data_IF_157450926250
#
_entry.id   IF_157450926250
#
_cell.length_a   1.000
_cell.length_b   1.000
_cell.length_c   1.000
_cell.angle_alpha   90.00
_cell.angle_beta   90.00
_cell.angle_gamma   90.00
#
_symmetry.space_group_name_H-M   'P 1'
#
loop_
_entity.id
_entity.type
_entity.pdbx_description
1 polymer ?
#
# COMPACT_ATOMS: atom_id res chain seq x y z
N UNK A 1 -15.05 26.97 8.51
CA UNK A 1 -15.47 26.07 9.95
C UNK A 1 -15.96 27.51 10.64
N UNK A 2 -15.78 28.25 10.85
CA UNK A 2 -16.59 29.25 11.62
C UNK A 2 -17.52 30.13 10.99
N UNK A 3 -18.44 29.52 11.79
CA UNK A 3 -19.91 30.82 11.64
C UNK A 3 -21.27 29.44 10.83
N UNK A 4 -22.21 29.55 10.46
CA UNK A 4 -23.05 28.75 9.92
C UNK A 4 -22.52 28.25 8.26
N UNK A 5 -22.20 27.10 7.90
CA UNK A 5 -21.94 26.26 7.02
C UNK A 5 -20.18 26.33 6.89
N UNK A 6 -19.50 25.55 5.71
CA UNK A 6 -18.17 25.26 5.81
C UNK A 6 -17.56 25.99 4.40
N UNK A 7 -16.65 26.25 4.09
CA UNK A 7 -16.27 26.43 3.12
C UNK A 7 -14.82 25.78 2.58
N UNK A 8 -15.87 24.14 2.30
CA UNK A 8 -14.69 23.46 1.81
C UNK A 8 -14.04 23.85 0.48
N UNK A 9 -13.79 24.37 -0.07
CA UNK A 9 -13.05 24.93 -1.07
C UNK A 9 -11.34 25.54 -0.56
N UNK A 10 -12.06 26.49 0.31
CA UNK A 10 -10.82 27.08 0.99
C UNK A 10 -10.06 25.77 1.92
N UNK A 11 -10.66 24.92 2.57
CA UNK A 11 -10.17 23.95 2.92
C UNK A 11 -9.24 22.92 2.53
N UNK A 12 -9.82 22.38 1.55
CA UNK A 12 -8.95 21.62 0.18
C UNK A 12 -7.92 22.28 -0.43
N UNK A 13 -7.82 23.90 -0.55
CA UNK A 13 -6.95 24.05 -1.48
C UNK A 13 -5.85 24.53 -0.77
N UNK A 14 -5.65 24.84 1.00
CA UNK A 14 -5.25 25.09 2.11
C UNK A 14 -4.29 23.74 1.96
N UNK A 15 -4.84 22.68 2.33
CA UNK A 15 -4.30 21.35 2.99
C UNK A 15 -3.81 20.58 1.91
N UNK A 16 -4.51 20.82 0.57
CA UNK A 16 -3.69 19.75 -0.65
C UNK A 16 -2.74 20.98 -0.81
N UNK A 17 -2.30 21.95 -0.81
CA UNK A 17 -0.82 22.30 -1.00
C UNK A 17 0.11 22.70 -0.29
N UNK A 18 0.06 21.73 1.48
CA UNK A 18 0.98 21.65 2.34
C UNK A 18 1.15 20.55 2.48
N UNK A 19 2.92 20.14 2.77
CA UNK A 19 3.06 18.68 2.97
C UNK A 19 2.39 18.59 4.16
N UNK A 20 2.69 17.49 4.53
CA UNK A 20 2.34 16.80 5.64
C UNK A 20 2.62 17.45 7.02
N UNK A 21 3.82 17.23 7.10
CA UNK A 21 4.85 18.03 8.15
C UNK A 21 4.33 19.43 7.67
N UNK A 22 4.21 20.35 7.27
CA UNK A 22 3.13 21.44 7.41
C UNK A 22 1.52 21.88 7.82
N UNK A 23 0.95 20.71 7.46
CA UNK A 23 0.06 20.01 8.04
C UNK A 23 -0.33 20.08 9.58
N UNK A 24 0.64 19.35 10.30
CA UNK A 24 1.15 18.85 11.38
C UNK A 24 1.41 20.39 12.63
N UNK A 25 2.09 20.85 11.52
CA UNK A 25 2.60 22.18 12.35
C UNK A 25 1.41 23.40 11.98
N UNK A 26 0.13 23.37 11.52
CA UNK A 26 -0.99 23.84 11.54
C UNK A 26 -1.46 23.24 12.42
N UNK A 27 -1.81 22.12 12.46
CA UNK A 27 -2.68 21.45 13.47
C UNK A 27 -2.50 21.95 14.39
N UNK A 28 -1.02 21.88 15.46
CA UNK A 28 -0.69 22.86 16.18
C UNK A 28 -0.57 24.34 16.81
N UNK A 29 -0.47 24.94 15.50
CA UNK A 29 -0.54 26.48 15.83
C UNK A 29 -2.00 26.90 15.57
N UNK A 30 -3.03 25.66 15.58
CA UNK A 30 -4.82 26.40 15.59
C UNK A 30 -5.00 25.61 17.09
N UNK A 31 -4.34 24.58 17.61
CA UNK A 31 -5.01 24.23 19.42
C UNK A 31 -4.14 25.33 20.06
N UNK A 32 -3.24 25.79 19.63
CA UNK A 32 -2.67 27.06 20.32
C UNK A 32 -3.26 28.20 20.07
N UNK A 33 -3.93 28.73 19.05
CA UNK A 33 -4.62 29.75 19.15
C UNK A 33 -6.23 29.57 19.32
N UNK A 34 -6.50 28.54 19.16
CA UNK A 34 -8.55 28.65 19.69
C UNK A 34 -8.51 27.33 20.59
N UNK A 35 -7.17 26.73 21.41
CA UNK A 35 -7.43 25.84 21.90
C UNK A 35 -8.33 24.33 21.81
N UNK A 36 -8.60 24.68 20.39
CA UNK A 36 -9.95 23.22 19.47
C UNK A 36 -8.60 22.32 18.80
N UNK A 37 -9.17 21.27 18.68
CA UNK A 37 -8.47 19.94 17.96
C UNK A 37 -8.74 20.42 16.77
N UNK A 38 -8.29 20.44 15.56
CA UNK A 38 -8.20 20.97 13.87
C UNK A 38 -8.90 19.92 13.46
N UNK A 39 -8.15 18.40 13.96
CA UNK A 39 -9.04 17.31 13.14
C UNK A 39 -10.14 16.88 13.90
N UNK A 40 -11.04 17.08 14.95
CA UNK A 40 -12.15 16.88 15.55
C UNK A 40 -13.34 18.50 15.03
N UNK A 41 -12.95 19.23 14.57
CA UNK A 41 -13.36 20.09 13.77
C UNK A 41 -13.31 20.16 12.48
N UNK A 42 -12.17 19.54 12.06
CA UNK A 42 -12.51 18.83 10.17
C UNK A 42 -13.74 17.62 10.33
N UNK A 43 -13.83 17.00 11.19
CA UNK A 43 -14.94 15.63 11.50
C UNK A 43 -16.21 16.23 11.90
N UNK A 44 -16.54 17.36 12.36
CA UNK A 44 -17.63 17.80 13.03
C UNK A 44 -18.34 18.12 11.81
N UNK A 45 -17.17 19.16 10.49
CA UNK A 45 -17.72 20.04 9.36
C UNK A 45 -17.78 20.05 8.13
N UNK A 46 -17.01 18.62 8.20
CA UNK A 46 -17.20 17.61 6.65
C UNK A 46 -17.93 16.51 6.47
N UNK A 47 -18.24 16.06 5.89
CA UNK A 47 -18.76 14.60 5.52
C UNK A 47 -18.55 13.51 4.32
N UNK A 48 -19.09 12.83 4.63
CA UNK A 48 -18.83 11.65 3.71
C UNK A 48 -17.51 11.48 3.03
N UNK A 49 -16.84 10.78 1.70
CA UNK A 49 -15.79 10.59 1.20
C UNK A 49 -14.81 11.92 1.10
N UNK A 50 -15.18 13.20 1.16
CA UNK A 50 -14.41 14.03 1.01
C UNK A 50 -14.32 13.92 2.81
N UNK A 51 -14.63 14.22 3.69
CA UNK A 51 -14.07 14.19 5.44
C UNK A 51 -13.27 13.01 5.57
N UNK A 52 -13.54 11.89 4.44
CA UNK A 52 -12.29 10.65 5.18
C UNK A 52 -11.26 10.91 4.37
N UNK A 53 -11.07 11.56 2.81
CA UNK A 53 -10.00 12.15 2.69
C UNK A 53 -9.15 13.26 3.05
N UNK A 54 -10.02 14.43 3.76
CA UNK A 54 -9.11 15.63 4.66
C UNK A 54 -8.80 14.58 5.83
N UNK A 55 -9.51 14.07 6.46
CA UNK A 55 -8.63 13.41 7.77
C UNK A 55 -7.69 12.79 7.54
N UNK A 56 -7.34 11.74 6.26
CA UNK A 56 -6.91 10.86 5.95
C UNK A 56 -5.34 12.21 6.02
N UNK A 57 -5.86 12.62 4.99
CA UNK A 57 -4.28 13.72 4.84
C UNK A 57 -3.94 14.61 6.16
N UNK A 58 -4.62 15.05 7.07
CA UNK A 58 -4.08 15.75 8.40
C UNK A 58 -3.22 14.03 9.41
N UNK A 59 -3.42 12.96 8.87
CA UNK A 59 -2.79 12.05 9.64
C UNK A 59 -1.16 12.14 9.48
N UNK A 60 0.10 11.78 10.18
CA UNK A 60 0.95 11.92 9.88
C UNK A 60 1.49 10.51 9.19
N UNK A 61 2.06 10.47 7.90
CA UNK A 61 2.19 9.42 6.80
C UNK A 61 2.50 7.60 7.26
N UNK A 62 3.23 7.87 8.67
CA UNK A 62 3.50 6.42 8.98
C UNK A 62 2.53 6.12 10.04
N UNK A 63 1.60 7.34 10.72
CA UNK A 63 0.81 6.92 11.62
C UNK A 63 -0.85 6.27 10.87
N UNK A 64 -1.02 6.85 9.84
CA UNK A 64 -1.59 6.90 8.82
C UNK A 64 -1.77 5.12 8.40
N UNK A 65 -0.41 4.94 8.36
CA UNK A 65 -0.32 3.40 7.60
C UNK A 65 -0.84 2.14 8.74
N UNK A 66 -0.36 2.50 10.22
CA UNK A 66 -0.60 1.79 11.17
C UNK A 66 -2.61 2.06 11.44
N UNK A 67 -2.74 3.09 10.99
CA UNK A 67 -4.28 3.33 11.23
C UNK A 67 -5.08 2.80 10.40
N UNK A 68 -4.53 2.51 9.04
CA UNK A 68 -5.44 1.60 8.17
C UNK A 68 -5.45 0.19 8.44
N UNK A 69 -4.03 -0.39 9.06
CA UNK A 69 -3.77 -1.58 9.67
C UNK A 69 -4.53 -1.90 10.69
N UNK A 70 -4.59 -1.01 11.71
CA UNK A 70 -5.51 -0.99 12.29
C UNK A 70 -7.33 -1.05 12.33
N UNK A 71 -7.99 -0.37 11.58
CA UNK A 71 -9.10 -0.46 10.77
C UNK A 71 -9.17 -1.82 9.69
N UNK A 72 -7.92 -2.34 9.63
CA UNK A 72 -8.02 -3.74 8.51
C UNK A 72 -8.18 -5.11 9.62
N UNK A 73 -8.07 -5.26 11.01
CA UNK A 73 -8.34 -6.36 11.88
C UNK A 73 -9.07 -6.01 12.25
N UNK A 74 -9.69 -6.64 12.10
CA UNK A 74 -11.56 -6.88 12.53
C UNK A 74 -12.29 -8.19 12.99
N UNK A 75 -11.11 -9.32 13.45
CA UNK A 75 -11.38 -10.58 13.56
C UNK A 75 -11.96 -10.88 11.97
N UNK A 76 -13.71 -11.91 12.24
CA UNK A 76 -13.63 -12.16 11.16
C UNK A 76 -14.31 -11.15 10.29
N UNK A 77 -14.33 -9.68 10.27
CA UNK A 77 -14.65 -8.86 9.29
C UNK A 77 -13.18 -8.60 8.77
N UNK A 78 -11.83 -9.07 8.94
CA UNK A 78 -10.61 -8.69 8.43
C UNK A 78 -10.57 -7.95 6.89
N UNK A 79 -9.93 -7.10 6.64
CA UNK A 79 -9.53 -6.68 5.13
C UNK A 79 -8.07 -7.13 4.64
N UNK A 80 -8.21 -8.06 4.34
CA UNK A 80 -6.77 -8.75 3.85
C UNK A 80 -6.45 -7.97 3.01
N UNK A 81 -6.87 -6.76 1.90
CA UNK A 81 -6.52 -6.18 0.33
C UNK A 81 -5.80 -5.14 1.60
N UNK A 82 -5.76 -4.50 2.68
CA UNK A 82 -5.43 -3.83 2.97
C UNK A 82 -3.94 -4.13 3.66
N UNK A 83 -4.21 -5.28 4.41
CA UNK A 83 -2.84 -5.93 4.70
C UNK A 83 -1.85 -6.23 3.57
N UNK A 84 -2.38 -7.20 2.80
CA UNK A 84 -1.74 -7.44 1.84
C UNK A 84 -0.83 -5.95 0.97
N UNK A 85 -1.68 -5.11 0.41
CA UNK A 85 -1.02 -3.79 0.02
C UNK A 85 -0.10 -2.69 0.80
N UNK A 86 -0.39 -2.58 2.11
CA UNK A 86 0.42 -2.29 2.85
C UNK A 86 1.80 -2.70 3.57
N UNK A 87 1.30 -4.04 3.89
CA UNK A 87 2.83 -5.10 4.46
C UNK A 87 3.71 -5.21 3.28
N UNK A 88 2.98 -5.80 1.57
CA UNK A 88 3.83 -6.13 0.56
C UNK A 88 4.88 -4.96 -0.02
N UNK A 89 3.85 -3.87 0.10
CA UNK A 89 4.54 -2.69 -0.99
C UNK A 89 5.53 -1.67 0.18
N UNK A 90 5.25 -1.90 1.35
CA UNK A 90 6.82 -0.92 1.98
C UNK A 90 7.31 -1.79 2.66
N UNK A 91 8.52 -0.68 2.74
CA UNK A 91 10.23 -0.87 2.84
C UNK A 91 10.44 -1.62 4.32
N UNK A 92 11.51 -2.98 4.48
CA UNK A 92 11.73 -3.09 5.84
C UNK A 92 11.84 -1.75 6.72
N UNK A 93 12.52 -0.51 6.30
CA UNK A 93 12.59 0.38 7.22
C UNK A 93 11.23 1.41 7.73
N UNK A 94 9.98 1.70 6.29
CA UNK A 94 8.80 1.78 6.93
C UNK A 94 8.01 0.84 7.51
N UNK A 95 7.90 -0.15 7.50
CA UNK A 95 7.68 -1.72 8.29
C UNK A 95 7.94 -1.45 9.61
N UNK A 96 9.14 -0.86 10.37
CA UNK A 96 9.81 -0.96 11.66
C UNK A 96 9.22 -0.02 12.14
N UNK A 97 9.03 1.29 11.40
CA UNK A 97 8.35 3.12 11.96
C UNK A 97 7.14 2.42 11.90
N UNK A 98 5.97 1.64 11.44
CA UNK A 98 4.67 1.45 11.46
C UNK A 98 4.66 0.37 12.56
N UNK A 99 5.53 -0.48 12.91
CA UNK A 99 5.26 -1.03 14.06
C UNK A 99 5.49 -0.33 15.27
N UNK A 100 6.21 0.18 15.16
CA UNK A 100 6.69 1.05 16.72
C UNK A 100 5.37 2.16 16.78
N UNK A 101 5.15 3.06 15.77
CA UNK A 101 3.82 4.01 15.88
C UNK A 101 2.18 3.33 15.91
N UNK A 102 2.19 1.73 15.27
CA UNK A 102 0.95 1.04 15.95
C UNK A 102 1.17 0.61 17.34
N UNK A 103 2.08 0.26 18.13
CA UNK A 103 2.72 -0.05 19.50
C UNK A 103 2.31 1.15 20.32
N UNK A 104 2.85 2.18 19.96
CA UNK A 104 2.67 3.48 20.90
C UNK A 104 0.98 3.98 20.79
N UNK A 105 0.54 4.06 19.76
CA UNK A 105 -1.17 4.84 19.65
C UNK A 105 -2.15 3.33 20.21
N UNK A 106 -1.96 1.83 19.81
CA UNK A 106 -3.33 1.13 20.25
C UNK A 106 -2.67 0.15 21.18
N UNK A 107 -1.32 -0.10 22.03
CA UNK A 107 -1.11 -0.67 22.78
C UNK A 107 -0.70 -2.09 22.73
N UNK A 108 -1.21 -2.56 21.41
CA UNK A 108 -1.01 -3.60 21.24
C UNK A 108 0.59 -3.72 20.07
N UNK A 109 1.40 -5.02 20.10
CA UNK A 109 1.91 -5.18 18.90
C UNK A 109 1.17 -5.49 17.31
N UNK A 110 1.93 -5.16 16.04
CA UNK A 110 0.92 -5.57 15.00
C UNK A 110 0.81 -6.71 14.77
N UNK A 111 2.24 -7.27 15.11
CA UNK A 111 2.39 -8.57 14.57
C UNK A 111 1.44 -9.69 15.50
N UNK A 112 1.13 -9.40 16.74
CA UNK A 112 -0.09 -10.21 17.85
C UNK A 112 -0.92 -9.66 17.09
N UNK A 113 -1.60 -8.55 16.67
CA UNK A 113 -3.24 -8.40 16.18
C UNK A 113 -2.89 -8.89 14.70
N UNK A 114 -2.31 -9.06 13.97
CA UNK A 114 -2.15 -10.01 12.53
C UNK A 114 -1.94 -11.34 12.43
N UNK A 115 -1.59 -12.25 13.86
CA UNK A 115 -1.34 -13.40 13.94
C UNK A 115 -2.98 -13.52 15.02
N UNK A 116 -3.39 -12.96 15.42
CA UNK A 116 -5.36 -13.00 16.01
C UNK A 116 -5.75 -13.61 14.69
N UNK A 117 -5.48 -12.29 13.89
CA UNK A 117 -6.84 -12.43 12.93
C UNK A 117 -6.68 -12.50 11.42
N UNK A 118 -5.57 -13.61 11.42
CA UNK A 118 -5.05 -14.08 10.27
C UNK A 118 -4.61 -15.76 10.18
N UNK A 119 -4.81 -16.54 9.05
CA UNK A 119 -4.73 -17.51 9.64
C UNK A 119 -3.39 -18.66 8.61
N UNK A 120 -2.39 -19.75 8.55
CA UNK A 120 -2.26 -20.63 7.51
C UNK A 120 -0.83 -20.07 6.61
N UNK A 121 -0.75 -19.99 5.94
CA UNK A 121 0.59 -19.23 4.98
C UNK A 121 0.03 -18.02 4.72
N UNK A 122 -0.34 -17.32 4.47
CA UNK A 122 -1.07 -16.18 4.34
C UNK A 122 -0.54 -15.84 5.47
N UNK A 123 -0.82 -15.42 7.08
CA UNK A 123 -0.30 -15.18 7.97
C UNK A 123 1.14 -15.08 8.00
N UNK A 124 1.70 -16.74 8.08
CA UNK A 124 3.20 -16.94 7.83
C UNK A 124 4.13 -16.09 7.23
N UNK A 125 3.62 -15.22 5.90
CA UNK A 125 4.25 -14.53 4.97
C UNK A 125 4.25 -13.26 5.25
N UNK A 126 2.53 -12.58 6.03
CA UNK A 126 3.00 -11.49 6.92
C UNK A 126 3.86 -11.35 7.69
N UNK A 127 4.06 -12.43 8.57
CA UNK A 127 4.67 -12.35 10.21
C UNK A 127 6.20 -12.27 9.20
N UNK A 128 7.05 -12.88 8.43
CA UNK A 128 8.40 -13.18 7.54
C UNK A 128 8.24 -11.09 7.20
N UNK A 129 7.02 -10.94 6.56
CA UNK A 129 7.80 -9.49 6.13
C UNK A 129 7.78 -8.63 6.84
N UNK A 130 6.72 -8.51 8.25
CA UNK A 130 6.96 -7.87 9.15
C UNK A 130 7.54 -8.14 10.27
N UNK A 131 8.78 -9.09 9.97
CA UNK A 131 10.23 -9.13 10.85
C UNK A 131 10.74 -7.73 10.07
N UNK A 132 10.25 -7.47 8.91
CA UNK A 132 11.63 -6.32 8.42
C UNK A 132 12.98 -6.60 8.13
N UNK A 133 13.34 -7.89 7.80
CA UNK A 133 14.88 -8.52 7.76
C UNK A 133 15.05 -9.34 6.52
N UNK A 134 14.76 -8.44 5.26
CA UNK A 134 15.12 -8.80 4.06
C UNK A 134 16.43 -8.52 3.96
N UNK A 135 17.63 -9.31 3.28
CA UNK A 135 18.36 -8.63 2.92
C UNK A 135 18.98 -7.44 2.47
N UNK A 136 19.86 -6.50 2.88
CA UNK A 136 20.33 -5.49 2.05
C UNK A 136 20.66 -6.10 0.53
N UNK A 137 20.48 -5.16 -0.56
CA UNK A 137 20.62 -5.08 -1.84
C UNK A 137 22.49 -5.42 -1.49
N UNK A 138 23.04 -6.20 -2.54
CA UNK A 138 24.43 -6.22 -2.46
C UNK A 138 24.44 -6.82 -3.77
N UNK A 139 26.06 -7.10 -4.10
CA UNK A 139 26.55 -7.76 -4.94
C UNK A 139 25.97 -9.27 -5.36
N UNK A 140 25.72 -9.63 -6.57
CA UNK A 140 24.60 -10.28 -6.87
C UNK A 140 26.26 -12.03 -6.87
N UNK A 141 25.37 -12.59 -6.00
CA UNK A 141 25.84 -14.15 -6.52
C UNK A 141 25.04 -14.81 -7.41
N UNK A 142 25.88 -14.96 -8.85
CA UNK A 142 24.80 -15.51 -9.63
C UNK A 142 24.93 -16.55 -9.76
N UNK A 143 25.46 -17.74 -8.81
CA UNK A 143 25.11 -19.41 -8.43
C UNK A 143 24.14 -19.31 -7.53
N UNK A 144 24.03 -18.13 -6.25
CA UNK A 144 23.01 -18.23 -5.05
C UNK A 144 21.39 -17.85 -6.22
N UNK A 145 21.86 -17.26 -7.45
CA UNK A 145 20.37 -16.72 -8.01
C UNK A 145 19.97 -18.10 -8.74
N UNK A 146 20.96 -18.59 -9.68
CA UNK A 146 20.39 -20.04 -10.23
C UNK A 146 19.79 -21.00 -9.17
N UNK A 147 20.62 -21.69 -7.97
CA UNK A 147 20.02 -22.36 -6.73
C UNK A 147 18.60 -22.02 -6.14
N UNK A 148 18.16 -20.31 -6.58
CA UNK A 148 16.74 -19.98 -6.05
C UNK A 148 15.72 -20.38 -6.84
N UNK A 149 16.15 -19.60 -8.08
CA UNK A 149 15.30 -19.91 -9.44
C UNK A 149 15.08 -21.68 -9.24
N UNK A 150 16.04 -22.40 -9.05
CA UNK A 150 15.52 -24.08 -9.11
C UNK A 150 15.08 -24.75 -8.01
N UNK A 151 14.96 -23.88 -7.11
CA UNK A 151 14.28 -24.27 -5.65
C UNK A 151 12.91 -23.90 -5.95
N UNK A 152 12.71 -22.57 -6.56
CA UNK A 152 11.25 -22.70 -6.55
C UNK A 152 10.61 -23.42 -7.96
N UNK A 153 11.63 -23.51 -8.95
CA UNK A 153 11.16 -24.25 -9.56
C UNK A 153 10.88 -26.00 -8.99
N UNK A 154 11.54 -26.60 -8.02
CA UNK A 154 10.97 -27.53 -7.74
C UNK A 154 9.83 -27.87 -6.80
N UNK A 155 9.50 -26.74 -6.19
CA UNK A 155 9.07 -26.64 -4.94
C UNK A 155 7.62 -26.53 -5.38
N UNK A 156 7.48 -25.60 -6.57
CA UNK A 156 6.00 -25.58 -7.62
C UNK A 156 5.57 -26.66 -8.79
N UNK A 157 6.14 -26.00 -9.55
CA UNK A 157 5.92 -26.79 -11.23
C UNK A 157 6.37 -27.94 -11.23
N UNK A 158 7.25 -28.74 -10.76
CA UNK A 158 7.49 -29.83 -10.82
C UNK A 158 7.35 -30.66 -9.16
N UNK A 159 6.25 -30.50 -8.70
CA UNK A 159 5.81 -31.18 -7.62
C UNK A 159 4.27 -31.29 -7.50
N UNK A 160 3.46 -32.33 -7.11
CA UNK A 160 2.18 -32.46 -6.75
C UNK A 160 1.97 -31.73 -5.08
N UNK A 161 1.26 -30.58 -5.83
CA UNK A 161 1.27 -29.62 -5.03
C UNK A 161 2.49 -28.92 -4.33
N UNK A 162 1.96 -27.73 -3.37
CA UNK A 162 3.15 -27.04 -3.63
C UNK A 162 4.01 -26.28 -1.90
N UNK A 163 5.22 -26.09 -2.43
CA UNK A 163 5.91 -26.05 -0.96
C UNK A 163 6.09 -24.70 -0.83
N UNK A 164 4.85 -24.30 0.31
CA UNK A 164 4.92 -23.08 0.26
C UNK A 164 5.83 -22.01 1.31
N UNK A 165 6.73 -22.99 2.27
CA UNK A 165 7.25 -22.32 3.28
C UNK A 165 8.63 -22.11 1.55
N UNK A 166 8.84 -22.89 1.24
CA UNK A 166 9.80 -22.36 0.33
C UNK A 166 10.00 -20.75 -0.47
N UNK A 167 8.62 -20.64 -0.91
CA UNK A 167 8.25 -19.76 -1.27
C UNK A 167 8.30 -18.33 -0.38
N UNK A 168 8.10 -18.59 0.72
CA UNK A 168 7.79 -17.39 1.52
C UNK A 168 9.00 -17.06 2.20
N UNK A 169 9.95 -18.60 2.06
CA UNK A 169 11.39 -17.63 2.35
C UNK A 169 12.01 -16.95 1.43
N UNK A 170 11.64 -17.74 0.35
CA UNK A 170 12.74 -17.24 -0.84
C UNK A 170 12.42 -15.52 -0.96
N UNK A 171 10.96 -15.11 -1.12
CA UNK A 171 10.50 -14.19 -1.39
C UNK A 171 10.37 -13.16 -0.34
N UNK A 172 10.21 -13.32 1.16
CA UNK A 172 10.11 -12.83 2.47
C UNK A 172 11.50 -12.45 2.45
N UNK A 173 12.88 -12.96 2.85
CA UNK A 173 13.69 -12.86 2.91
C UNK A 173 15.07 -12.59 1.75
N UNK A 174 15.08 -12.93 0.72
CA UNK A 174 15.86 -12.22 -0.13
C UNK A 174 16.00 -10.82 -0.68
N UNK A 175 17.28 -10.30 -0.84
CA UNK A 175 17.14 -8.88 -1.41
C UNK A 175 16.39 -8.57 -2.56
N UNK A 176 16.39 -7.51 -2.83
CA UNK A 176 15.27 -7.44 -4.09
C UNK A 176 16.12 -7.14 -5.07
N UNK A 177 16.96 -6.88 -5.36
CA UNK A 177 18.08 -6.96 -6.50
C UNK A 177 18.42 -8.31 -6.62
N UNK A 178 18.19 -9.24 -5.61
CA UNK A 178 18.63 -10.75 -6.00
C UNK A 178 17.06 -10.96 -6.88
N UNK A 179 15.66 -11.16 -6.27
CA UNK A 179 14.94 -11.34 -6.25
C UNK A 179 14.71 -11.18 -7.82
N UNK A 180 15.18 -9.95 -8.35
CA UNK A 180 14.35 -9.54 -9.39
C UNK A 180 15.25 -10.57 -10.58
N UNK A 181 16.56 -10.54 -10.25
CA UNK A 181 17.25 -11.94 -11.21
C UNK A 181 16.87 -13.24 -11.06
N UNK A 182 16.70 -13.75 -9.62
CA UNK A 182 15.90 -15.10 -10.19
C UNK A 182 14.33 -14.94 -10.43
N UNK A 183 13.73 -13.60 -10.90
CA UNK A 183 12.46 -14.19 -12.07
C UNK A 183 12.90 -14.00 -13.00
N UNK A 184 13.67 -13.48 -13.89
CA UNK A 184 14.35 -13.81 -15.11
C UNK A 184 15.01 -14.34 -14.97
N UNK A 185 15.82 -15.27 -14.60
CA UNK A 185 16.18 -16.57 -14.44
C UNK A 185 14.77 -17.66 -14.33
N UNK A 186 14.09 -17.39 -13.31
CA UNK A 186 12.96 -18.40 -13.13
C UNK A 186 12.37 -18.91 -14.76
N UNK A 187 12.12 -17.83 -15.19
CA UNK A 187 11.35 -17.77 -16.79
C UNK A 187 12.02 -18.57 -17.83
N UNK A 188 13.69 -18.55 -17.55
CA UNK A 188 14.88 -19.38 -18.11
C UNK A 188 14.67 -20.79 -18.04
N UNK A 189 14.25 -21.11 -16.99
CA UNK A 189 14.31 -22.57 -16.72
C UNK A 189 13.10 -23.36 -16.70
N UNK A 190 12.41 -22.66 -16.23
CA UNK A 190 10.28 -22.91 -16.02
C UNK A 190 9.87 -22.99 -17.62
N UNK A 191 10.12 -21.30 -18.02
CA UNK A 191 9.35 -21.17 -19.23
C UNK A 191 7.95 -20.31 -18.97
N UNK A 192 7.86 -20.20 -17.60
CA UNK A 192 6.33 -19.52 -16.98
C UNK A 192 7.45 -18.10 -16.19
N UNK A 193 6.66 -16.81 -16.07
CA UNK A 193 7.06 -15.91 -15.17
C UNK A 193 6.67 -16.19 -14.03
N UNK A 194 6.88 -16.11 -12.72
CA UNK A 194 6.98 -16.07 -11.47
C UNK A 194 5.31 -15.88 -10.81
N UNK A 195 4.96 -15.22 -11.75
CA UNK A 195 3.58 -14.84 -11.24
C UNK A 195 2.60 -16.06 -11.74
N UNK A 196 3.39 -16.55 -13.15
CA UNK A 196 1.66 -17.31 -13.48
C UNK A 196 2.07 -18.70 -12.76
N UNK A 197 2.99 -18.92 -12.31
CA UNK A 197 2.70 -19.99 -11.03
C UNK A 197 2.68 -19.84 -9.91
N UNK A 198 2.51 -18.82 -9.28
CA UNK A 198 2.28 -18.55 -7.96
C UNK A 198 0.42 -18.59 -8.57
N UNK A 199 -0.13 -18.50 -9.46
CA UNK A 199 -1.67 -18.95 -9.84
C UNK A 199 -2.31 -20.08 -9.95
N UNK A 200 -1.16 -20.33 -10.63
CA UNK A 200 -1.08 -22.22 -10.70
C UNK A 200 -1.14 -22.95 -9.42
N UNK A 201 -0.36 -22.89 -8.44
CA UNK A 201 0.07 -23.14 -7.34
C UNK A 201 -0.37 -23.37 -6.18
N UNK A 202 -1.57 -21.71 -5.86
CA UNK A 202 -1.68 -21.15 -4.94
C UNK A 202 -3.00 -20.80 -5.08
N UNK A 203 -3.70 -19.99 -4.24
CA UNK A 203 -5.15 -20.06 -3.97
C UNK A 203 -5.36 -18.92 -3.10
N UNK A 204 -5.95 -17.78 -2.95
CA UNK A 204 -6.85 -17.35 -1.78
C UNK A 204 -5.88 -16.19 -1.46
N UNK A 205 -6.22 -15.63 -0.76
CA UNK A 205 -5.14 -14.51 0.36
C UNK A 205 -3.66 -14.55 0.02
N UNK A 206 -3.17 -16.02 0.52
CA UNK A 206 -1.91 -16.53 -0.32
C UNK A 206 -1.29 -15.83 -1.25
N UNK A 207 -2.22 -16.41 -2.53
CA UNK A 207 -1.72 -16.03 -3.82
C UNK A 207 -1.90 -14.37 -4.18
N UNK A 208 -2.95 -13.46 -3.02
CA UNK A 208 -2.71 -12.16 -3.51
C UNK A 208 -1.60 -11.84 -2.90
N UNK A 209 -1.39 -12.18 -1.65
CA UNK A 209 0.18 -11.68 -1.09
C UNK A 209 1.19 -11.69 -1.95
N UNK A 210 1.64 -12.94 -2.26
CA UNK A 210 2.65 -13.67 -2.87
C UNK A 210 2.54 -12.76 -4.71
N UNK A 211 1.51 -12.66 -5.37
CA UNK A 211 1.54 -11.84 -6.12
C UNK A 211 1.94 -10.29 -5.74
N UNK A 212 1.20 -9.66 -5.05
CA UNK A 212 1.20 -8.19 -4.40
C UNK A 212 2.96 -8.17 -4.07
N UNK A 213 4.17 -9.26 -3.31
CA UNK A 213 5.15 -9.05 -3.09
C UNK A 213 6.02 -9.51 -4.36
N UNK A 214 5.75 -9.82 -5.14
CA UNK A 214 6.53 -10.09 -6.37
C UNK A 214 6.45 -8.70 -7.10
N UNK A 215 4.89 -7.94 -7.14
CA UNK A 215 5.03 -6.87 -8.11
C UNK A 215 5.62 -6.09 -7.36
N UNK A 216 5.29 -5.56 -5.93
CA UNK A 216 6.78 -5.02 -5.42
C UNK A 216 7.64 -5.16 -5.48
N UNK A 217 8.10 -6.21 -5.38
CA UNK A 217 9.61 -6.44 -5.96
C UNK A 217 9.92 -5.68 -7.35
N UNK A 218 9.01 -5.70 -7.95
CA UNK A 218 9.47 -5.64 -9.19
C UNK A 218 9.50 -4.31 -9.37
N UNK A 219 8.89 -3.36 -9.22
CA UNK A 219 8.23 -2.37 -9.25
C UNK A 219 6.93 -1.71 -7.77
N UNK A 220 7.21 -1.41 -7.15
CA UNK A 220 6.04 -0.88 -5.88
C UNK A 220 5.93 0.36 -7.04
N UNK A 221 5.91 1.28 -7.12
CA UNK A 221 5.08 2.21 -7.96
C UNK A 221 4.02 1.13 -9.23
N UNK A 222 4.58 0.56 -9.53
CA UNK A 222 3.13 -0.31 -10.97
C UNK A 222 2.89 -1.29 -10.46
N UNK A 223 3.08 -1.51 -9.25
CA UNK A 223 1.91 -2.55 -8.21
C UNK A 223 1.01 -1.16 -7.74
N UNK A 224 1.33 -0.43 -7.58
CA UNK A 224 0.28 0.88 -6.76
C UNK A 224 -0.28 1.55 -8.09
N UNK A 225 0.14 1.58 -8.59
CA UNK A 225 -0.95 1.50 -9.91
C UNK A 225 -1.81 1.07 -10.64
N UNK A 226 -1.70 -0.35 -10.56
CA UNK A 226 -2.07 -1.72 -11.02
C UNK A 226 -3.70 -1.30 -9.45
N UNK A 227 -3.16 -1.00 -8.15
CA UNK A 227 -4.24 -0.67 -7.39
C UNK A 227 -4.93 -0.22 -6.99
N UNK A 228 -4.34 1.45 -7.89
CA UNK A 228 -5.26 2.38 -8.28
C UNK A 228 -6.06 1.86 -9.48
N UNK A 229 -5.89 1.43 -10.58
CA UNK A 229 -6.86 1.24 -11.34
C UNK A 229 -8.43 -0.01 -11.34
N UNK A 230 -7.76 -0.93 -10.47
CA UNK A 230 -9.06 -1.90 -9.86
C UNK A 230 -9.70 -1.32 -8.85
N UNK A 231 -9.19 -0.10 -8.25
CA UNK A 231 -9.76 0.38 -7.37
C UNK A 231 -11.39 1.10 -7.88
N UNK A 232 -10.76 2.07 -9.44
CA UNK A 232 -11.44 2.63 -10.56
C UNK A 232 -11.89 2.26 -11.69
N UNK A 233 -12.12 0.54 -11.42
CA UNK A 233 -12.48 -0.32 -12.67
C UNK A 233 -13.64 -0.84 -12.54
N UNK A 234 -14.77 -0.65 -13.55
CA UNK A 234 -15.93 -1.09 -13.32
C UNK A 234 -17.28 -0.37 -12.52
N UNK A 235 -18.10 -0.51 -12.46
CA UNK A 235 -19.18 0.19 -11.64
C UNK A 235 -18.76 0.11 -10.53
N UNK A 236 -18.92 1.53 -10.04
CA UNK A 236 -18.65 2.25 -8.65
C UNK A 236 -16.74 2.50 -8.26
N UNK A 237 -16.57 2.65 -7.30
CA UNK A 237 -15.56 2.96 -7.01
C UNK A 237 -14.92 2.51 -5.72
N UNK A 238 -14.10 1.81 -5.28
CA UNK A 238 -13.20 1.50 -4.29
C UNK A 238 -12.41 2.82 -3.86
N UNK A 239 -13.31 3.83 -2.93
CA UNK A 239 -12.60 4.92 -2.56
C UNK A 239 -11.86 5.04 -1.00
N UNK A 240 -11.77 3.87 -0.67
CA UNK A 240 -11.23 3.53 0.65
C UNK A 240 -10.06 3.25 0.00
N UNK A 241 -9.75 2.33 -1.06
CA UNK A 241 -8.26 2.25 -1.39
C UNK A 241 -7.84 3.27 -2.01
N UNK A 242 -8.61 3.77 -2.92
CA UNK A 242 -7.75 5.43 -3.72
C UNK A 242 -7.88 6.47 -2.16
N UNK A 243 -8.36 6.54 -1.71
CA UNK A 243 -7.99 7.38 -0.35
C UNK A 243 -6.91 6.95 0.09
N UNK A 244 -6.38 5.55 0.61
CA UNK A 244 -5.26 5.17 1.18
C UNK A 244 -4.26 5.40 -0.24
N UNK A 245 -4.18 4.93 -1.11
CA UNK A 245 -2.65 5.01 -2.15
C UNK A 245 -2.52 6.54 -2.12
N UNK A 246 -3.75 7.14 -3.14
CA UNK A 246 -3.45 8.85 -2.89
C UNK A 246 -2.49 9.44 -2.05
N UNK A 247 -2.83 9.55 -1.04
CA UNK A 247 -2.26 9.77 0.14
C UNK A 247 -1.40 9.30 1.43
N UNK A 248 -1.48 7.79 1.31
CA UNK A 248 -0.05 7.44 1.65
C UNK A 248 1.50 7.91 0.69
N UNK A 249 1.37 8.13 -0.70
CA UNK A 249 1.91 7.91 -1.54
C UNK A 249 2.29 9.34 -2.23
N UNK A 250 1.38 10.23 -2.11
CA UNK A 250 1.70 11.49 -2.40
C UNK A 250 2.95 12.47 -2.25
N UNK A 251 3.54 12.21 -0.82
CA UNK A 251 4.64 12.94 -0.73
C UNK A 251 5.96 11.90 -0.89
N UNK A 252 5.68 10.62 -1.87
CA UNK A 252 6.64 9.73 -1.43
C UNK A 252 6.89 9.07 -2.90
N UNK A 253 6.32 8.46 -3.93
CA UNK A 253 6.44 8.34 -5.03
C UNK A 253 4.92 8.34 -5.89
N UNK A 254 4.09 8.93 -5.87
CA UNK A 254 2.80 9.20 -6.23
C UNK A 254 2.96 9.64 -7.72
N UNK A 255 4.42 10.50 -8.14
CA UNK A 255 4.60 11.13 -9.35
C UNK A 255 5.44 9.78 -10.62
N UNK A 256 6.08 8.30 -9.95
CA UNK A 256 5.88 7.36 -10.37
C UNK A 256 4.91 6.48 -10.97
N UNK A 257 3.86 6.24 -9.82
CA UNK A 257 2.76 5.92 -9.43
C UNK A 257 2.20 5.91 -10.92
N UNK A 258 1.65 7.46 -11.19
CA UNK A 258 1.19 8.14 -12.48
C UNK A 258 2.28 7.84 -13.40
N UNK A 259 3.32 7.83 -13.80
CA UNK A 259 4.37 7.43 -15.39
C UNK A 259 3.56 5.90 -15.38
N UNK A 260 3.57 5.08 -14.60
CA UNK A 260 3.45 3.38 -14.49
C UNK A 260 1.67 3.09 -14.68
N UNK A 261 0.97 3.99 -14.47
CA UNK A 261 -0.64 4.39 -14.98
C UNK A 261 -0.50 4.40 -16.09
N UNK A 262 -0.20 5.48 -16.34
CA UNK A 262 -0.23 5.75 -17.74
C UNK A 262 0.04 4.97 -18.84
N UNK A 263 1.83 4.62 -18.79
CA UNK A 263 2.26 3.32 -19.47
C UNK A 263 1.61 2.27 -19.44
N UNK A 264 0.65 1.68 -18.59
CA UNK A 264 0.05 0.21 -18.35
C UNK A 264 -1.23 0.25 -19.06
N UNK A 265 -2.04 0.86 -18.76
CA UNK A 265 -3.41 1.47 -18.71
C UNK A 265 -4.02 2.60 -19.73
N UNK A 266 -3.17 2.69 -21.06
CA UNK A 266 -3.53 4.02 -21.62
C UNK A 266 -4.01 4.72 -21.78
N UNK A 267 -4.46 5.49 -20.39
CA UNK A 267 -5.50 6.45 -19.83
C UNK A 267 -4.25 7.00 -18.80
N UNK A 268 -4.95 8.15 -18.38
CA UNK A 268 -3.93 9.05 -17.01
C UNK A 268 -4.88 8.50 -15.61
N UNK A 269 -3.86 8.68 -14.53
CA UNK A 269 -4.26 8.11 -13.43
C UNK A 269 -5.29 9.36 -13.04
N UNK A 270 -4.91 11.12 -13.39
CA UNK A 270 -5.68 11.86 -13.17
C UNK A 270 -7.14 11.83 -13.90
N UNK A 271 -7.32 11.95 -15.65
CA UNK A 271 -8.03 11.20 -15.90
C UNK A 271 -9.50 10.09 -15.36
N UNK A 272 -8.40 9.36 -15.30
CA UNK A 272 -9.66 8.01 -14.75
C UNK A 272 -10.50 8.44 -13.04
N UNK A 273 -9.54 9.19 -12.31
CA UNK A 273 -9.98 9.95 -11.07
C UNK A 273 -11.27 10.89 -12.07
N UNK A 274 -10.91 11.89 -12.32
CA UNK A 274 -11.62 13.19 -13.23
C UNK A 274 -13.15 12.67 -13.29
N UNK A 275 -13.21 11.44 -13.73
CA UNK A 275 -14.24 10.59 -14.42
C UNK A 275 -14.78 9.69 -13.37
N UNK A 276 -14.43 9.30 -12.38
CA UNK A 276 -14.80 8.13 -11.63
C UNK A 276 -15.38 8.66 -10.21
N UNK A 277 -15.11 10.54 -9.77
CA UNK A 277 -15.29 10.65 -8.72
C UNK A 277 -15.97 11.79 -8.96
N UNK A 278 -16.72 13.00 -7.82
CA UNK A 278 -17.42 14.00 -7.78
C UNK A 278 -17.19 14.95 -6.50
N UNK A 279 -17.81 16.07 -6.82
CA UNK A 279 -18.06 16.80 -5.66
C UNK A 279 -16.44 17.48 -5.09
N UNK A 280 -16.33 18.10 -3.98
CA UNK A 280 -15.12 18.27 -3.46
C UNK A 280 -13.82 17.45 -2.98
N UNK A 281 -14.21 15.55 -3.14
CA UNK A 281 -14.05 14.47 -3.17
C UNK A 281 -13.15 15.03 -4.18
N UNK A 282 -14.06 14.77 -5.42
CA UNK A 282 -12.60 14.71 -6.59
C UNK A 282 -11.91 15.82 -6.64
N UNK A 283 -12.19 17.13 -6.58
CA UNK A 283 -11.49 18.45 -6.59
C UNK A 283 -10.06 17.79 -5.55
N UNK A 284 -10.43 17.88 -4.45
CA UNK A 284 -9.02 17.50 -3.50
C UNK A 284 -7.97 15.89 -4.00
N UNK A 285 -8.96 15.34 -4.62
CA UNK A 285 -7.88 13.65 -5.13
C UNK A 285 -6.91 14.27 -6.51
N UNK A 286 -7.92 15.09 -7.44
CA UNK A 286 -7.16 15.66 -8.74
C UNK A 286 -5.98 16.50 -8.18
N UNK A 287 -6.10 17.56 -7.44
CA UNK A 287 -4.89 18.53 -6.56
C UNK A 287 -4.19 17.62 -5.84
N UNK A 288 -4.12 16.56 -5.22
CA UNK A 288 -3.45 15.18 -4.89
C UNK A 288 -2.47 14.64 -5.93
N UNK A 289 -3.51 14.23 -6.85
CA UNK A 289 -2.63 13.67 -8.19
C UNK A 289 -1.90 13.90 -8.83
N UNK A 290 -2.22 15.55 -9.17
CA UNK A 290 -1.27 16.48 -9.69
C UNK A 290 -2.18 17.05 -11.13
N UNK A 291 -1.24 16.68 -12.35
CA UNK A 291 -1.92 17.37 -14.02
C UNK A 291 -2.17 16.32 -14.48
N UNK A 292 -2.67 16.51 -15.78
CA UNK A 292 -2.44 15.64 -16.86
C UNK A 292 -0.67 14.88 -16.87
N UNK A 293 -0.55 13.69 -17.26
CA UNK A 293 0.69 13.26 -17.57
C UNK A 293 0.66 13.45 -19.17
N UNK A 294 1.10 14.38 -20.03
CA UNK A 294 1.45 14.39 -21.48
C UNK A 294 2.65 13.18 -21.61
#
# INVERSE_FOLDING_TARGET
MKGLGTDEESILTLLTSRSNAQRQEIAVAFKTLFGRDLLDDLKSELTGKFEKLIVALMKPSRLYDAYELKHALKGAGTDEKVLTEIIASRTPEELRAIKQVYEEEYGSSLEDDVVGDTSGYYQRMLVVLLQANRDPDARIDEAQVEQDAQALFQAGELKWGTDEEKFITIFGTRSVSHLRRVFDKYMTISGFQIEETIDRETSGNLEQLLLAVVKSIRSIPAYLAETLYYAMKGAGTDDHTLIRVVVSRSEIDLYNIRKEFRKNFGTSLYSMIKGDTSGDYKKALLLLCGGEDD
#
